data_IF_873155859170
#
_entry.id   IF_873155859170
#
_cell.length_a   1.000
_cell.length_b   1.000
_cell.length_c   1.000
_cell.angle_alpha   90.00
_cell.angle_beta   90.00
_cell.angle_gamma   90.00
#
_symmetry.space_group_name_H-M   'P 1'
#
loop_
_entity.id
_entity.type
_entity.pdbx_description
1 polymer ?
#
# COMPACT_ATOMS: atom_id res chain seq x y z
N UNK A 1 25.70 -4.20 -0.87
CA UNK A 1 24.46 -4.98 -0.93
C UNK A 1 23.39 -4.85 -0.21
N UNK A 2 23.38 -5.20 1.08
CA UNK A 2 22.20 -5.94 2.08
C UNK A 2 21.68 -3.92 2.36
N UNK A 3 22.69 -3.26 2.11
CA UNK A 3 21.97 -1.62 2.52
C UNK A 3 21.20 -1.09 1.73
N UNK A 4 21.52 -1.34 0.06
CA UNK A 4 20.77 -1.25 -0.52
C UNK A 4 18.94 -2.01 -1.05
N UNK A 5 19.11 -3.32 -0.33
CA UNK A 5 18.43 -4.14 -0.70
C UNK A 5 17.32 -3.77 0.86
N UNK A 6 17.66 -3.24 1.62
CA UNK A 6 16.79 -2.79 2.91
C UNK A 6 16.37 -1.78 2.41
N UNK A 7 16.81 -0.67 1.53
CA UNK A 7 16.26 0.64 1.14
C UNK A 7 15.16 0.64 0.90
N UNK A 8 15.46 -0.40 -0.94
CA UNK A 8 14.08 -0.83 -1.27
C UNK A 8 12.77 -1.50 -0.85
N UNK A 9 13.21 -2.15 -0.11
CA UNK A 9 12.43 -2.72 1.14
C UNK A 9 11.50 -1.59 2.24
N UNK A 10 11.83 -1.07 2.61
CA UNK A 10 11.86 0.29 3.38
C UNK A 10 10.72 1.12 2.38
N UNK A 11 11.11 1.57 1.12
CA UNK A 11 10.46 2.43 0.01
C UNK A 11 8.94 1.65 -0.21
N UNK A 12 9.25 0.10 -0.69
CA UNK A 12 8.35 -0.89 -0.19
C UNK A 12 7.38 -0.64 0.15
N UNK A 13 7.47 -1.12 1.74
CA UNK A 13 6.62 -1.18 2.72
C UNK A 13 5.84 0.54 2.66
N UNK A 14 6.68 1.53 2.92
CA UNK A 14 5.99 3.04 2.39
C UNK A 14 4.82 2.74 1.63
N UNK A 15 5.33 2.46 0.62
CA UNK A 15 4.06 2.88 -0.91
C UNK A 15 2.95 1.88 -0.25
N UNK A 16 3.16 0.61 -0.17
CA UNK A 16 1.67 -0.21 0.31
C UNK A 16 1.53 0.49 1.13
N UNK A 17 1.70 0.83 2.59
CA UNK A 17 1.51 1.72 3.67
C UNK A 17 0.57 3.11 3.04
N UNK A 18 0.67 3.94 2.37
CA UNK A 18 0.00 4.84 1.24
C UNK A 18 -1.07 4.34 0.93
N UNK A 19 -0.73 3.59 -0.05
CA UNK A 19 -2.42 3.03 -0.95
C UNK A 19 -3.53 2.55 0.19
N UNK A 20 -2.87 1.75 1.55
CA UNK A 20 -3.49 1.31 2.43
C UNK A 20 -3.95 2.44 3.35
N UNK A 21 -3.61 3.70 3.77
CA UNK A 21 -4.08 4.39 4.59
C UNK A 21 -5.31 5.07 4.12
N UNK A 22 -5.82 5.52 3.45
CA UNK A 22 -7.09 5.63 3.10
C UNK A 22 -8.46 4.59 3.68
N UNK A 23 -8.15 3.34 3.16
CA UNK A 23 -8.64 2.40 3.23
C UNK A 23 -9.09 2.32 4.84
N UNK A 24 -7.97 2.09 5.60
CA UNK A 24 -7.44 2.19 6.95
C UNK A 24 -8.77 3.67 7.62
N UNK A 25 -8.49 4.52 7.27
CA UNK A 25 -8.79 6.05 7.68
C UNK A 25 -10.61 5.75 7.54
N UNK A 26 -10.66 5.41 6.35
CA UNK A 26 -12.52 5.46 6.31
C UNK A 26 -12.99 4.06 7.41
N UNK A 27 -12.66 2.70 7.23
CA UNK A 27 -13.21 1.48 7.77
C UNK A 27 -12.96 1.84 9.29
N UNK A 28 -11.71 1.94 10.04
CA UNK A 28 -11.34 2.47 11.16
C UNK A 28 -12.37 3.05 12.37
N UNK A 29 -13.32 4.10 12.19
CA UNK A 29 -14.31 4.57 12.93
C UNK A 29 -15.84 4.08 12.69
N UNK A 30 -16.22 3.38 11.19
CA UNK A 30 -17.05 3.10 10.59
C UNK A 30 -17.80 1.22 10.91
N UNK A 31 -16.41 0.43 11.12
CA UNK A 31 -16.91 -0.53 10.88
C UNK A 31 -16.42 -1.37 11.76
N UNK A 32 -16.77 -3.06 11.76
CA UNK A 32 -16.04 -3.62 13.10
C UNK A 32 -14.64 -4.18 12.48
N UNK A 33 -13.27 -5.09 13.18
CA UNK A 33 -12.22 -4.60 12.90
C UNK A 33 -11.81 -6.07 11.94
N UNK A 34 -12.54 -7.20 11.97
CA UNK A 34 -12.87 -7.75 11.26
C UNK A 34 -13.56 -7.58 9.49
N UNK A 35 -13.64 -6.53 9.71
CA UNK A 35 -14.82 -5.42 8.44
C UNK A 35 -13.44 -4.93 7.73
N UNK A 36 -13.07 -3.88 8.78
CA UNK A 36 -10.94 -3.76 8.13
C UNK A 36 -10.50 -4.87 7.82
N UNK A 37 -9.87 -5.58 8.18
CA UNK A 37 -9.05 -6.40 7.95
C UNK A 37 -9.67 -7.26 6.72
N UNK A 38 -10.75 -7.66 6.47
CA UNK A 38 -11.36 -7.87 5.43
C UNK A 38 -10.90 -7.25 3.76
N UNK A 39 -11.39 -5.73 3.70
CA UNK A 39 -10.84 -4.34 3.15
C UNK A 39 -9.66 -4.41 2.77
N UNK A 40 -8.32 -4.52 3.80
CA UNK A 40 -7.05 -4.67 3.91
C UNK A 40 -6.49 -5.96 2.80
N UNK A 41 -7.08 -6.95 3.33
CA UNK A 41 -6.99 -8.24 2.58
C UNK A 41 -7.13 -7.58 0.39
N UNK A 42 -8.70 -7.42 0.47
CA UNK A 42 -8.94 -7.32 -0.86
C UNK A 42 -8.22 -6.24 -1.49
N UNK A 43 -7.91 -5.16 -0.94
CA UNK A 43 -7.17 -3.77 -1.36
C UNK A 43 -5.59 -4.21 -1.19
N UNK A 44 -5.29 -5.45 -0.69
CA UNK A 44 -3.31 -5.47 -0.23
C UNK A 44 -3.26 -5.90 -2.31
N UNK A 45 -3.75 -6.74 -3.08
CA UNK A 45 -3.13 -7.07 -4.11
C UNK A 45 -3.08 -5.60 -4.76
N UNK A 46 -3.55 -4.86 -4.84
CA UNK A 46 -3.78 -3.49 -5.70
C UNK A 46 -2.45 -2.67 -4.74
N UNK A 47 -2.89 -2.64 -3.39
CA UNK A 47 -1.58 -1.99 -2.81
C UNK A 47 -0.10 -2.18 -3.13
N UNK A 48 0.22 -3.91 -2.98
CA UNK A 48 1.34 -4.13 -4.03
C UNK A 48 1.89 -4.24 -5.48
N UNK A 49 0.74 -3.63 -6.19
CA UNK A 49 0.90 -3.41 -7.78
C UNK A 49 1.25 -1.55 -7.45
N UNK A 50 1.85 -0.69 -6.08
CA UNK A 50 1.68 0.32 -5.87
C UNK A 50 2.93 0.98 -7.34
N UNK A 51 4.41 0.24 -7.20
CA UNK A 51 5.35 0.86 -8.07
C UNK A 51 4.97 0.59 -9.24
N UNK A 52 4.28 -0.64 -10.06
CA UNK A 52 3.89 -0.19 -11.32
C UNK A 52 3.31 0.95 -11.72
N UNK A 53 1.99 1.15 -10.65
CA UNK A 53 1.47 2.38 -10.89
C UNK A 53 2.26 3.64 -10.62
N UNK A 54 2.90 3.82 -10.03
CA UNK A 54 3.54 5.07 -9.54
C UNK A 54 4.77 5.67 -10.74
N UNK A 55 5.18 4.20 -11.07
CA UNK A 55 6.14 4.54 -12.42
C UNK A 55 5.33 4.59 -13.71
N UNK A 56 4.34 4.28 -14.10
CA UNK A 56 3.40 4.61 -15.19
C UNK A 56 3.24 6.28 -14.71
N UNK A 57 2.91 6.59 -13.56
CA UNK A 57 1.94 8.40 -13.48
C UNK A 57 3.26 8.36 -13.99
N UNK A 58 4.69 8.99 -13.50
CA UNK A 58 5.61 9.55 -13.87
C UNK A 58 6.43 9.30 -14.80
N UNK A 59 6.35 8.36 -15.65
CA UNK A 59 6.73 8.03 -16.74
C UNK A 59 5.99 8.69 -17.68
N UNK A 60 4.18 8.67 -17.56
CA UNK A 60 3.68 9.01 -18.71
C UNK A 60 3.42 10.88 -18.24
N UNK A 61 4.34 11.22 -18.25
CA UNK A 61 4.06 12.68 -17.94
C UNK A 61 5.42 13.40 -18.92
#
# INVERSE_FOLDING_TARGET
>A
MRLLLALIIIIYLIGVGVVLSPIIRSTWDSEPASVLANRVVQALPDALAWPVRAVHAFAGS
#
